data_IF_466028494510
#
_entry.id   IF_466028494510
#
_cell.length_a   1.000
_cell.length_b   1.000
_cell.length_c   1.000
_cell.angle_alpha   90.00
_cell.angle_beta   90.00
_cell.angle_gamma   90.00
#
_symmetry.space_group_name_H-M   'P 1'
#
loop_
_entity.id
_entity.type
_entity.pdbx_description
1 polymer ?
#
# COMPACT_ATOMS: atom_id res chain seq x y z
N UNK A 1 50.26 25.70 -47.00
CA UNK A 1 50.27 25.31 -45.84
C UNK A 1 48.57 26.55 -44.96
N UNK A 2 47.74 25.78 -45.66
CA UNK A 2 46.64 26.45 -45.39
C UNK A 2 45.28 25.33 -44.94
N UNK A 3 45.06 24.86 -44.11
CA UNK A 3 44.31 23.73 -43.58
C UNK A 3 43.40 24.51 -42.50
N UNK A 4 42.32 25.15 -42.84
CA UNK A 4 41.75 25.61 -41.58
C UNK A 4 40.07 26.27 -41.94
N UNK A 5 39.53 25.54 -42.94
CA UNK A 5 37.97 25.83 -42.94
C UNK A 5 37.09 24.28 -42.59
N UNK A 6 37.08 23.56 -42.19
CA UNK A 6 36.64 22.54 -41.84
C UNK A 6 35.71 22.40 -41.06
N UNK A 7 36.41 23.04 -39.75
CA UNK A 7 35.71 23.10 -38.37
C UNK A 7 34.52 23.41 -37.79
N UNK A 8 34.12 24.60 -38.95
CA UNK A 8 32.53 25.02 -38.43
C UNK A 8 31.32 24.35 -39.22
N UNK A 9 31.43 23.73 -40.43
CA UNK A 9 30.72 22.54 -40.78
C UNK A 9 30.14 21.29 -39.38
N UNK A 10 31.56 21.07 -39.54
CA UNK A 10 31.25 19.70 -38.26
C UNK A 10 30.41 19.75 -37.22
N UNK A 11 30.62 20.98 -36.26
CA UNK A 11 30.03 21.69 -35.08
C UNK A 11 28.87 21.70 -35.38
N UNK A 12 28.50 22.45 -36.41
CA UNK A 12 27.27 22.56 -36.68
C UNK A 12 26.58 21.44 -37.05
N UNK A 13 27.14 20.24 -37.55
CA UNK A 13 25.83 18.61 -38.15
C UNK A 13 26.42 17.88 -36.38
N UNK A 14 27.14 18.40 -35.67
CA UNK A 14 27.39 17.64 -34.02
C UNK A 14 26.05 18.15 -33.33
N UNK A 15 25.77 19.25 -33.07
CA UNK A 15 24.83 19.80 -32.60
C UNK A 15 23.36 19.71 -33.31
N UNK A 16 23.45 19.48 -34.53
CA UNK A 16 21.58 19.03 -35.27
C UNK A 16 21.59 17.79 -34.88
N UNK A 17 22.80 17.02 -34.89
CA UNK A 17 22.36 15.29 -34.33
C UNK A 17 22.06 15.02 -32.70
N UNK A 18 22.90 15.91 -32.16
CA UNK A 18 22.52 16.12 -30.61
C UNK A 18 21.12 16.28 -30.57
N UNK A 19 20.94 17.60 -31.04
CA UNK A 19 19.19 17.83 -30.76
C UNK A 19 18.23 16.72 -31.07
N UNK A 20 18.56 16.07 -32.39
CA UNK A 20 18.07 15.18 -33.08
C UNK A 20 17.54 13.77 -31.41
N UNK A 21 18.82 13.27 -31.79
CA UNK A 21 18.77 12.50 -30.60
C UNK A 21 18.10 13.22 -29.62
N UNK A 22 17.85 14.76 -28.86
CA UNK A 22 17.45 14.84 -27.35
C UNK A 22 16.42 14.47 -27.90
N UNK A 23 15.34 14.83 -28.68
CA UNK A 23 13.79 15.00 -29.18
C UNK A 23 13.55 13.41 -29.07
N UNK A 24 14.28 12.87 -30.18
CA UNK A 24 13.82 11.21 -30.18
C UNK A 24 14.29 10.83 -28.39
N UNK A 25 15.02 10.81 -27.79
CA UNK A 25 15.10 10.49 -26.86
C UNK A 25 14.01 10.67 -25.58
N UNK A 26 13.25 12.19 -25.52
CA UNK A 26 11.83 12.19 -24.61
C UNK A 26 10.82 11.47 -25.29
N UNK A 27 10.98 11.09 -27.05
CA UNK A 27 9.64 10.24 -27.21
C UNK A 27 9.87 9.21 -27.17
N UNK A 28 10.57 8.36 -26.80
CA UNK A 28 10.77 7.05 -26.25
C UNK A 28 10.66 6.86 -24.88
N UNK A 29 11.16 7.78 -24.19
CA UNK A 29 10.71 7.86 -22.58
C UNK A 29 9.80 8.11 -22.50
N UNK A 30 8.62 8.12 -22.88
CA UNK A 30 7.17 8.77 -22.86
C UNK A 30 6.62 6.95 -23.29
N UNK A 31 6.61 6.64 -24.56
CA UNK A 31 6.78 5.15 -24.99
C UNK A 31 7.46 4.16 -23.61
N UNK A 32 8.03 4.27 -22.97
CA UNK A 32 8.65 3.32 -21.93
C UNK A 32 7.93 3.88 -20.41
N UNK A 33 7.07 5.08 -20.76
CA UNK A 33 6.44 5.13 -19.50
C UNK A 33 5.19 4.24 -18.74
N UNK A 34 4.70 4.22 -17.35
CA UNK A 34 3.80 2.84 -17.01
C UNK A 34 2.69 4.52 -16.69
N UNK A 35 1.45 4.04 -17.53
CA UNK A 35 0.53 4.61 -17.34
C UNK A 35 -0.41 3.69 -16.11
N UNK A 36 -0.41 4.58 -15.09
CA UNK A 36 -1.94 4.06 -14.32
C UNK A 36 -3.06 4.48 -14.57
N UNK A 37 -4.31 3.70 -14.50
CA UNK A 37 -5.34 4.34 -14.62
C UNK A 37 -5.67 5.01 -13.71
N UNK A 38 -6.89 5.90 -13.03
CA UNK A 38 -7.59 6.42 -12.06
C UNK A 38 -7.53 5.20 -10.67
N UNK A 39 -7.69 6.33 -9.95
CA UNK A 39 -7.86 5.11 -8.47
C UNK A 39 -9.25 4.75 -8.67
N UNK A 40 -9.27 3.23 -8.78
CA UNK A 40 -10.41 2.80 -8.86
C UNK A 40 -10.94 2.26 -7.61
N UNK A 41 -10.44 2.73 -6.51
CA UNK A 41 -11.29 2.28 -4.98
C UNK A 41 -11.97 3.47 -4.29
N UNK A 42 -12.07 4.78 -5.66
CA UNK A 42 -12.72 5.88 -4.82
C UNK A 42 -14.41 5.56 -5.01
N UNK A 43 -15.24 6.04 -3.97
CA UNK A 43 -16.48 5.88 -4.09
C UNK A 43 -17.17 6.25 -5.39
N UNK A 44 -16.55 7.13 -5.96
CA UNK A 44 -17.38 7.94 -7.50
C UNK A 44 -17.04 6.77 -8.37
N UNK A 45 -16.46 5.58 -8.18
CA UNK A 45 -16.33 4.51 -9.49
C UNK A 45 -17.80 3.31 -8.48
N UNK A 46 -18.74 3.84 -7.67
CA UNK A 46 -19.28 2.71 -7.48
C UNK A 46 -18.77 1.91 -6.05
N UNK A 47 -17.10 2.26 -5.80
CA UNK A 47 -16.83 1.03 -4.71
C UNK A 47 -17.47 1.78 -3.58
N UNK A 48 -17.58 0.45 -3.10
CA UNK A 48 -18.26 0.31 -1.57
C UNK A 48 -17.17 0.47 -0.53
N UNK A 49 -17.21 0.62 1.03
CA UNK A 49 -16.27 0.71 1.88
C UNK A 49 -16.97 0.27 2.82
N UNK A 50 -16.37 -0.46 4.50
CA UNK A 50 -17.27 -0.65 5.14
C UNK A 50 -17.00 0.91 6.46
N UNK A 51 -16.17 1.17 6.03
CA UNK A 51 -16.32 3.09 6.27
C UNK A 51 -15.89 3.97 5.17
N UNK A 52 -16.95 5.02 5.15
CA UNK A 52 -16.46 6.08 4.03
C UNK A 52 -15.01 6.70 3.91
N UNK A 53 -14.55 6.78 5.46
CA UNK A 53 -13.23 7.38 4.79
C UNK A 53 -12.33 6.81 4.16
N UNK A 54 -12.69 5.29 3.99
CA UNK A 54 -11.40 4.42 3.52
C UNK A 54 -11.17 5.20 1.83
N UNK A 55 -12.36 6.34 1.30
CA UNK A 55 -12.33 5.75 -0.21
C UNK A 55 -13.08 6.82 -0.61
N UNK A 56 -13.40 8.31 0.21
CA UNK A 56 -13.93 9.70 -0.30
C UNK A 56 -12.98 10.64 -1.05
N UNK A 57 -11.61 9.80 -1.55
CA UNK A 57 -10.70 10.82 -1.87
C UNK A 57 -9.79 11.94 -1.05
N UNK A 58 -10.16 11.73 0.37
CA UNK A 58 -9.17 13.09 1.35
C UNK A 58 -8.93 12.28 2.33
N UNK A 59 -7.43 12.44 1.91
CA UNK A 59 -6.40 12.02 2.93
C UNK A 59 -6.05 12.69 4.14
N UNK A 60 -7.62 13.79 4.85
CA UNK A 60 -7.53 14.22 5.96
C UNK A 60 -8.81 13.77 7.02
N UNK A 61 -9.63 12.72 5.92
CA UNK A 61 -10.38 11.83 6.90
C UNK A 61 -9.93 10.57 7.27
N UNK A 62 -10.26 10.50 8.44
CA UNK A 62 -10.00 8.83 9.43
C UNK A 62 -10.96 8.28 8.79
N UNK A 63 -10.63 6.85 8.49
CA UNK A 63 -12.03 5.52 8.93
C UNK A 63 -11.06 5.07 10.09
N UNK A 64 -12.50 4.78 11.16
CA UNK A 64 -11.84 4.09 12.41
C UNK A 64 -12.62 2.87 12.62
N UNK A 65 -11.96 1.98 13.39
CA UNK A 65 -12.49 0.60 13.75
C UNK A 65 -12.77 0.59 15.05
N UNK A 66 -13.38 -0.02 15.82
CA UNK A 66 -13.49 -0.26 17.47
C UNK A 66 -12.15 -1.24 17.77
N UNK A 67 -11.73 -0.63 18.92
CA UNK A 67 -11.01 -0.99 20.15
C UNK A 67 -11.17 -2.62 20.29
N UNK A 68 -11.34 -3.66 19.77
CA UNK A 68 -11.93 -5.10 19.19
C UNK A 68 -10.32 -5.46 19.02
N UNK A 69 -10.43 -6.94 18.54
CA UNK A 69 -9.47 -7.79 18.48
C UNK A 69 -9.82 -8.14 16.48
N UNK A 70 -10.88 -8.21 16.06
CA UNK A 70 -11.34 -7.97 15.08
C UNK A 70 -11.20 -7.14 14.36
N UNK A 71 -10.27 -6.46 13.68
CA UNK A 71 -9.99 -5.36 12.78
C UNK A 71 -9.60 -5.10 11.29
N UNK A 72 -10.90 -5.14 10.52
CA UNK A 72 -10.96 -5.20 9.04
C UNK A 72 -11.20 -4.07 8.47
N UNK A 73 -10.58 -3.48 7.69
CA UNK A 73 -11.27 -2.43 6.64
C UNK A 73 -11.34 -3.14 5.58
N UNK A 74 -12.63 -2.93 4.84
CA UNK A 74 -12.67 -3.77 3.66
C UNK A 74 -13.44 -2.76 2.35
N UNK A 75 -12.89 -3.08 1.11
CA UNK A 75 -13.35 -2.59 0.08
C UNK A 75 -14.05 -3.53 -0.57
N UNK A 76 -14.64 -2.86 -1.54
CA UNK A 76 -15.76 -3.66 -2.39
C UNK A 76 -16.03 -2.65 -3.66
N UNK A 77 -15.00 -3.24 -4.83
CA UNK A 77 -15.62 -2.91 -6.08
C UNK A 77 -16.70 -3.51 -6.65
N UNK A 78 -17.46 -2.29 -7.52
CA UNK A 78 -18.54 -2.61 -8.55
C UNK A 78 -18.41 -3.77 -9.40
N UNK A 79 -17.32 -4.22 -9.45
CA UNK A 79 -16.60 -5.21 -10.36
C UNK A 79 -15.82 -5.80 -9.99
N UNK A 80 -15.37 -7.37 -10.74
CA UNK A 80 -13.84 -7.60 -10.53
C UNK A 80 -12.83 -6.69 -11.43
N UNK A 81 -11.88 -6.65 -10.75
CA UNK A 81 -10.76 -4.99 -10.88
C UNK A 81 -9.50 -5.53 -11.04
N UNK A 82 -8.96 -5.81 -12.33
CA UNK A 82 -7.41 -6.06 -11.90
C UNK A 82 -6.76 -4.85 -11.31
N UNK A 83 -5.73 -5.55 -10.31
CA UNK A 83 -4.72 -4.91 -9.25
C UNK A 83 -3.40 -4.87 -10.11
N UNK A 84 -2.53 -3.80 -9.78
CA UNK A 84 -1.55 -3.68 -10.22
C UNK A 84 -0.71 -2.75 -9.30
N UNK A 85 -1.19 -2.16 -8.44
CA UNK A 85 -0.81 -1.24 -7.60
C UNK A 85 -1.60 -1.13 -6.49
N UNK A 86 -1.16 -1.16 -4.99
CA UNK A 86 -2.28 -0.48 -4.00
C UNK A 86 -1.61 0.43 -3.12
N UNK A 87 -1.99 1.72 -2.77
CA UNK A 87 -1.04 2.48 -1.85
C UNK A 87 -2.33 2.54 -0.61
N UNK A 88 -1.67 2.14 0.21
CA UNK A 88 -2.32 2.48 2.24
C UNK A 88 -1.80 3.90 2.62
N UNK A 89 -2.56 4.93 2.95
CA UNK A 89 -2.61 5.90 3.72
C UNK A 89 -2.69 5.29 4.79
N UNK A 90 -1.67 5.38 5.75
CA UNK A 90 -1.80 5.24 7.16
C UNK A 90 -2.26 5.81 8.35
N UNK A 91 -3.02 5.57 9.19
CA UNK A 91 -3.56 6.64 10.64
C UNK A 91 -2.55 6.23 12.03
N UNK A 92 -2.83 4.72 11.95
CA UNK A 92 -2.00 4.04 12.97
C UNK A 92 -1.66 2.69 13.20
N UNK A 93 -1.50 2.12 11.95
CA UNK A 93 -1.43 0.73 11.76
C UNK A 93 0.30 0.25 11.88
N UNK A 94 0.52 -0.83 12.55
CA UNK A 94 1.83 -1.11 13.13
C UNK A 94 1.98 -2.81 12.64
N UNK A 95 1.18 -3.58 12.23
CA UNK A 95 1.30 -4.12 11.81
C UNK A 95 -0.04 -5.19 11.21
N UNK A 96 -0.21 -5.03 9.76
CA UNK A 96 -1.33 -5.85 9.11
C UNK A 96 -0.93 -6.77 7.71
N UNK A 97 -2.27 -7.26 7.43
CA UNK A 97 -2.32 -8.24 6.60
C UNK A 97 -2.95 -7.84 5.35
N UNK A 98 -2.50 -7.92 3.69
CA UNK A 98 -3.49 -7.20 3.01
C UNK A 98 -3.81 -8.66 2.34
N UNK A 99 -5.05 -8.94 2.23
CA UNK A 99 -6.13 -9.88 1.74
C UNK A 99 -6.67 -9.58 -0.03
N UNK A 100 -6.92 -10.48 -0.70
CA UNK A 100 -8.14 -10.27 -1.86
C UNK A 100 -8.51 -11.08 -1.84
N UNK A 101 -10.41 -11.13 -2.25
CA UNK A 101 -10.99 -12.31 -2.24
C UNK A 101 -10.95 -12.89 -3.48
N UNK A 102 -10.03 -14.14 -3.58
CA UNK A 102 -9.70 -14.91 -4.99
C UNK A 102 -11.08 -15.35 -6.07
N UNK A 103 -11.49 -14.67 -7.03
CA UNK A 103 -12.42 -14.28 -7.49
C UNK A 103 -13.01 -16.06 -8.32
N UNK A 104 -12.06 -16.53 -8.61
CA UNK A 104 -12.51 -18.63 -8.68
C UNK A 104 -12.31 -19.34 -8.28
N UNK A 105 -12.03 -19.42 -6.36
CA UNK A 105 -12.37 -20.12 -5.28
C UNK A 105 -13.36 -19.41 -4.15
N UNK A 106 -13.76 -17.78 -4.43
CA UNK A 106 -14.44 -17.49 -3.16
C UNK A 106 -13.79 -17.46 -1.81
N UNK A 107 -12.15 -17.39 -1.64
CA UNK A 107 -11.54 -17.11 -0.38
C UNK A 107 -11.36 -16.16 -0.73
N UNK A 108 -10.90 -15.66 0.96
CA UNK A 108 -10.13 -14.67 1.24
C UNK A 108 -8.11 -15.09 1.39
N UNK A 109 -7.42 -14.49 0.36
CA UNK A 109 -6.16 -15.12 0.25
C UNK A 109 -4.91 -13.78 0.55
N UNK A 110 -3.92 -13.97 1.55
CA UNK A 110 -2.96 -12.82 1.85
C UNK A 110 -1.96 -12.78 0.87
N UNK A 111 -1.72 -11.94 0.56
CA UNK A 111 -0.99 -11.56 -0.99
C UNK A 111 0.27 -10.51 0.13
N UNK A 112 0.11 -10.50 1.16
CA UNK A 112 0.87 -9.49 1.82
C UNK A 112 1.01 -9.18 3.13
N UNK A 113 1.93 -9.15 4.20
CA UNK A 113 2.35 -9.17 5.40
C UNK A 113 2.75 -7.70 5.83
N UNK A 114 2.59 -6.90 6.04
CA UNK A 114 3.04 -5.24 6.92
C UNK A 114 3.66 -5.80 7.90
N UNK A 115 4.59 -5.55 8.21
CA UNK A 115 5.29 -5.09 10.04
C UNK A 115 6.20 -4.10 9.62
N UNK A 116 5.51 -2.80 10.62
CA UNK A 116 6.31 -1.54 10.66
C UNK A 116 7.76 -1.02 10.46
N UNK A 117 8.47 -0.20 10.32
CA UNK A 117 10.44 -0.42 10.64
C UNK A 117 10.32 -0.46 11.54
N UNK A 118 11.41 -0.32 12.45
CA UNK A 118 12.01 0.21 13.47
C UNK A 118 12.31 2.05 13.88
N UNK A 119 12.52 2.23 12.57
CA UNK A 119 13.08 3.53 12.46
C UNK A 119 12.31 4.38 11.55
N UNK A 120 11.14 5.59 12.04
CA UNK A 120 10.37 6.10 11.57
C UNK A 120 10.66 7.77 11.53
N UNK A 121 12.16 8.19 11.90
CA UNK A 121 12.42 9.64 11.70
C UNK A 121 11.53 10.86 12.28
N UNK A 122 11.09 10.18 13.44
CA UNK A 122 10.15 10.71 14.49
C UNK A 122 8.99 10.34 14.71
N UNK A 123 8.35 9.84 13.17
CA UNK A 123 6.85 9.55 13.11
C UNK A 123 5.96 8.11 14.30
N UNK A 124 5.30 8.07 14.34
CA UNK A 124 4.67 7.21 15.46
C UNK A 124 4.43 5.62 14.38
N UNK A 125 4.07 6.08 13.10
CA UNK A 125 3.57 4.82 12.67
C UNK A 125 3.76 5.50 11.13
N UNK A 126 4.47 4.34 10.32
CA UNK A 126 4.37 4.58 8.73
C UNK A 126 3.44 5.24 8.34
N UNK A 127 3.61 6.61 7.07
CA UNK A 127 2.46 7.49 6.68
C UNK A 127 1.45 6.79 5.69
N UNK A 128 2.49 5.80 4.44
CA UNK A 128 2.01 5.10 3.26
C UNK A 128 2.87 3.95 3.42
N UNK A 129 2.10 3.00 2.88
CA UNK A 129 2.72 1.64 2.58
C UNK A 129 2.16 1.65 0.53
N UNK A 130 3.29 1.22 -0.09
CA UNK A 130 3.16 1.39 -1.13
C UNK A 130 3.29 -0.43 -1.90
N UNK A 131 2.50 -1.26 -2.53
CA UNK A 131 2.55 -2.31 -2.89
C UNK A 131 2.45 -1.94 -4.84
N UNK A 132 3.72 -2.81 -5.45
CA UNK A 132 3.36 -2.49 -6.70
C UNK A 132 3.62 -3.83 -7.53
N UNK A 133 3.45 -3.50 -8.45
CA UNK A 133 3.83 -4.84 -9.81
C UNK A 133 2.75 -6.39 -8.92
N UNK A 134 1.86 -5.82 -8.68
CA UNK A 134 0.69 -7.15 -8.39
C UNK A 134 0.27 -7.43 -9.24
N UNK A 135 0.00 -8.84 -9.64
CA UNK A 135 -1.07 -9.67 -10.23
C UNK A 135 -1.88 -10.32 -10.59
N UNK A 136 -3.18 -9.67 -9.58
CA UNK A 136 -4.13 -10.48 -9.49
C UNK A 136 -5.41 -9.71 -10.12
N UNK A 137 -6.59 -10.40 -10.00
CA UNK A 137 -8.16 -9.62 -9.72
C UNK A 137 -8.83 -9.59 -8.92
N UNK A 138 -9.86 -8.99 -8.73
CA UNK A 138 -10.63 -9.37 -7.39
C UNK A 138 -11.67 -8.56 -7.51
N UNK A 139 -13.14 -8.57 -6.44
CA UNK A 139 -13.97 -7.48 -6.32
C UNK A 139 -13.76 -6.70 -4.87
N UNK A 140 -12.81 -7.51 -4.16
CA UNK A 140 -12.64 -7.29 -3.12
C UNK A 140 -11.51 -7.30 -2.22
N UNK A 141 -11.42 -6.53 -1.80
CA UNK A 141 -9.85 -5.84 -0.41
C UNK A 141 -10.24 -5.74 0.72
N UNK A 142 -9.41 -6.36 1.59
CA UNK A 142 -9.22 -6.48 3.37
C UNK A 142 -8.32 -6.13 3.69
N UNK A 143 -8.04 -4.89 4.50
CA UNK A 143 -6.82 -5.07 4.97
C UNK A 143 -7.34 -5.39 6.73
N UNK A 144 -6.65 -6.71 7.34
CA UNK A 144 -6.94 -7.29 8.04
C UNK A 144 -5.66 -6.48 9.39
N UNK A 145 -6.52 -6.02 10.27
CA UNK A 145 -5.03 -4.97 11.32
C UNK A 145 -4.94 -5.94 12.95
N UNK A 146 -3.84 -6.60 12.58
CA UNK A 146 -3.21 -7.26 13.42
C UNK A 146 -2.75 -7.01 14.78
N UNK A 147 -2.31 -5.41 14.45
CA UNK A 147 -1.40 -4.39 15.65
C UNK A 147 -1.38 -3.11 14.97
N UNK A 148 -2.06 -2.11 16.01
CA UNK A 148 -1.57 -0.52 15.97
C UNK A 148 -0.42 -0.37 16.86
N UNK A 149 0.36 1.02 16.60
CA UNK A 149 0.64 1.15 17.65
C UNK A 149 0.20 1.90 19.07
N UNK A 150 -0.93 1.91 18.93
CA UNK A 150 -2.08 2.61 20.28
C UNK A 150 -2.12 1.53 20.99
N UNK A 151 -1.87 0.05 20.70
CA UNK A 151 -1.74 -1.48 21.27
C UNK A 151 -1.07 -1.28 22.58
N UNK A 152 -1.70 -2.14 23.82
CA UNK A 152 -1.17 -1.97 24.85
C UNK A 152 -0.80 -3.18 24.90
N UNK A 153 0.36 -4.09 25.78
CA UNK A 153 0.61 -5.22 26.16
C UNK A 153 0.59 -5.37 27.85
N UNK A 154 -0.84 -5.84 28.31
CA UNK A 154 -0.69 -6.22 29.57
C UNK A 154 -0.34 -7.64 30.25
N UNK A 155 0.12 -7.56 31.02
CA UNK A 155 0.77 -8.95 31.51
C UNK A 155 -0.50 -9.43 32.70
N UNK A 156 -0.91 -10.84 32.53
CA UNK A 156 -1.79 -11.43 33.12
C UNK A 156 -1.57 -12.89 33.97
N UNK A 157 -1.78 -12.86 34.89
CA UNK A 157 -2.00 -14.08 35.64
C UNK A 157 -3.05 -15.45 35.22
N UNK A 158 -3.71 -15.07 34.76
CA UNK A 158 -5.15 -16.10 33.75
C UNK A 158 -5.43 -15.01 32.84
N UNK A 159 -5.88 -15.90 31.67
CA UNK A 159 -6.13 -15.83 30.67
C UNK A 159 -8.01 -15.03 30.69
N UNK A 160 -8.78 -14.69 29.88
CA UNK A 160 -10.37 -14.66 29.79
C UNK A 160 -10.36 -14.63 28.38
N UNK A 161 -12.12 -15.48 28.28
CA UNK A 161 -12.13 -15.20 26.78
C UNK A 161 -11.68 -14.22 25.62
N UNK A 162 -11.70 -14.12 24.89
CA UNK A 162 -11.35 -13.27 23.97
C UNK A 162 -10.13 -12.51 24.20
N UNK A 163 -9.32 -12.69 25.24
CA UNK A 163 -7.55 -12.58 25.24
C UNK A 163 -7.22 -12.74 24.01
N UNK A 164 -6.35 -11.75 23.38
CA UNK A 164 -5.51 -11.85 22.59
C UNK A 164 -4.13 -11.98 23.33
N UNK A 165 -3.41 -13.48 23.07
CA UNK A 165 -2.09 -13.31 24.24
C UNK A 165 -0.90 -13.80 22.70
N UNK A 166 -0.05 -12.34 23.40
CA UNK A 166 0.67 -12.23 22.24
C UNK A 166 2.13 -13.02 22.72
N UNK A 167 2.68 -13.10 23.91
CA UNK A 167 3.12 -14.19 24.64
C UNK A 167 2.76 -14.51 25.63
N UNK A 168 3.85 -15.51 26.46
CA UNK A 168 3.59 -16.27 27.32
C UNK A 168 5.37 -16.43 28.12
N UNK A 169 5.43 -15.51 29.08
CA UNK A 169 6.50 -15.57 30.18
C UNK A 169 6.60 -17.03 31.23
N UNK A 170 7.49 -17.73 31.56
CA UNK A 170 7.34 -18.49 32.33
C UNK A 170 8.39 -18.70 33.44
N UNK A 171 9.00 -17.23 33.52
CA UNK A 171 9.87 -17.31 34.56
C UNK A 171 10.36 -15.23 35.15
N UNK A 172 9.93 -14.84 36.26
CA UNK A 172 10.47 -13.77 36.61
C UNK A 172 11.28 -14.16 38.10
N UNK A 173 13.05 -14.22 38.31
CA UNK A 173 13.37 -13.82 39.54
C UNK A 173 13.05 -15.44 40.46
N UNK A 174 13.33 -16.73 39.61
CA UNK A 174 13.32 -17.89 40.17
C UNK A 174 11.95 -18.56 40.57
N UNK A 175 10.81 -18.11 40.97
CA UNK A 175 9.74 -18.08 40.67
C UNK A 175 8.57 -18.26 39.71
N UNK A 176 8.00 -19.85 39.17
CA UNK A 176 7.36 -20.08 38.18
C UNK A 176 5.67 -19.54 38.21
N UNK A 177 5.74 -18.49 37.99
CA UNK A 177 4.54 -17.54 37.55
C UNK A 177 4.21 -17.57 36.38
N UNK A 178 3.08 -18.37 35.63
CA UNK A 178 3.03 -17.92 33.76
C UNK A 178 2.43 -16.47 33.96
N UNK A 179 2.98 -16.07 33.09
CA UNK A 179 2.65 -14.48 32.88
C UNK A 179 2.20 -14.50 31.67
N UNK A 180 0.68 -14.31 30.85
CA UNK A 180 0.28 -14.03 30.01
C UNK A 180 0.60 -12.67 29.20
N UNK A 181 1.09 -12.55 28.40
CA UNK A 181 1.49 -11.12 27.62
C UNK A 181 -0.62 -11.33 26.85
N UNK A 182 -1.24 -10.49 27.05
CA UNK A 182 -2.87 -10.29 26.75
C UNK A 182 -2.64 -8.56 25.78
N UNK A 183 -2.78 -8.62 24.68
CA UNK A 183 -3.39 -7.38 23.94
C UNK A 183 -3.96 -6.56 24.14
N UNK A 184 -4.41 -5.47 24.92
CA UNK A 184 -5.71 -4.77 24.73
C UNK A 184 -5.40 -3.91 23.19
N UNK A 185 -6.33 -4.38 22.54
CA UNK A 185 -7.19 -3.45 20.94
C UNK A 185 -7.02 -2.03 21.72
N UNK A 186 -6.23 -1.41 20.67
CA UNK A 186 -6.74 0.61 20.70
C UNK A 186 -7.60 0.59 19.32
N UNK A 187 -8.08 1.55 19.06
CA UNK A 187 -8.80 2.24 17.65
C UNK A 187 -7.64 1.90 16.89
N UNK A 188 -8.33 0.99 15.47
CA UNK A 188 -7.64 1.00 14.05
C UNK A 188 -7.68 2.22 12.88
N UNK A 189 -7.08 2.76 12.66
CA UNK A 189 -6.65 4.05 12.07
C UNK A 189 -6.23 3.92 10.52
N UNK A 190 -6.77 4.42 9.52
CA UNK A 190 -6.61 4.14 8.14
C UNK A 190 -7.10 5.62 7.27
N UNK A 191 -6.45 6.67 6.52
CA UNK A 191 -6.64 7.53 5.59
C UNK A 191 -7.43 6.98 4.37
N UNK A 192 -6.75 6.26 3.44
CA UNK A 192 -6.87 6.18 2.64
C UNK A 192 -6.63 4.83 1.65
N UNK A 193 -7.27 3.82 1.04
CA UNK A 193 -6.80 2.76 -0.21
C UNK A 193 -6.78 3.13 -1.80
N UNK A 194 -5.75 3.18 -2.00
CA UNK A 194 -5.40 3.62 -3.57
C UNK A 194 -5.60 2.45 -4.27
N UNK A 195 -6.03 1.93 -5.48
CA UNK A 195 -5.81 1.00 -6.11
C UNK A 195 -5.64 1.17 -7.35
N UNK A 196 -4.87 0.63 -8.62
CA UNK A 196 -4.63 1.09 -9.74
C UNK A 196 -4.22 -0.13 -10.94
N UNK A 197 -4.81 -0.46 -11.63
CA UNK A 197 -4.45 -1.10 -13.05
C UNK A 197 -3.19 -0.60 -13.53
N UNK A 198 -3.15 -1.25 -14.92
CA UNK A 198 -2.10 -0.64 -16.39
C UNK A 198 -3.29 -0.03 -16.55
N UNK A 199 -2.99 1.43 -17.58
CA UNK A 199 -3.86 1.60 -18.52
C UNK A 199 -3.25 0.99 -19.77
N UNK A 200 -4.16 0.85 -20.98
CA UNK A 200 -4.16 0.00 -22.01
C UNK A 200 -3.16 1.34 -22.68
N UNK A 201 -1.94 0.72 -23.61
CA UNK A 201 -0.73 1.73 -24.81
C UNK A 201 -1.95 2.12 -25.56
N UNK A 202 -2.04 2.95 -25.49
CA UNK A 202 -2.68 4.09 -26.67
C UNK A 202 -1.95 3.94 -27.72
N UNK A 203 -2.39 2.64 -28.88
CA UNK A 203 -2.15 2.26 -29.87
C UNK A 203 -2.06 3.78 -30.42
N UNK A 204 -1.09 4.36 -31.30
CA UNK A 204 -1.16 5.38 -32.28
C UNK A 204 -1.93 4.52 -33.68
N UNK A 205 -2.54 4.88 -33.70
CA UNK A 205 -2.80 4.74 -35.15
C UNK A 205 -2.52 5.73 -36.08
N UNK A 206 -1.51 5.41 -36.88
CA UNK A 206 -0.97 6.02 -37.94
C UNK A 206 -1.72 6.24 -38.79
#
# INVERSE_FOLDING_TARGET
MRTGKNHHHFAALLCLLLSCLSLNACRIAEVLSTQYSPNVALANYGTEANHPGLNDGNLQTLATLPANNERSFIIRFDGVQPVRKIVVHNGNLFRFEMDYLNAETGEWETFHTVVQRRNLDGERAQPMYVFDRLNFQTQMLRVNVTRTVDDIIVNKIATQPGDRIVDRRTTLVGQYYPHYRVMQPAMAQLREIEVYHLQPKQDFQD
#
